data_IF_852485811808
#
_entry.id   IF_852485811808
#
_cell.length_a   1.000
_cell.length_b   1.000
_cell.length_c   1.000
_cell.angle_alpha   90.00
_cell.angle_beta   90.00
_cell.angle_gamma   90.00
#
_symmetry.space_group_name_H-M   'P 1'
#
loop_
_entity.id
_entity.type
_entity.pdbx_description
1 polymer ?
#
# COMPACT_ATOMS: atom_id res chain seq x y z
N UNK A 1 33.78 -15.64 26.12
CA UNK A 1 35.02 -15.32 24.72
C UNK A 1 34.66 -15.72 23.54
N UNK A 2 33.63 -16.43 23.35
CA UNK A 2 33.49 -17.13 21.87
C UNK A 2 33.50 -16.47 20.46
N UNK A 3 34.17 -16.76 19.63
CA UNK A 3 34.12 -16.11 18.24
C UNK A 3 33.39 -16.49 17.32
N UNK A 4 32.17 -15.46 17.20
CA UNK A 4 31.27 -15.82 16.01
C UNK A 4 32.52 -15.50 14.75
N UNK A 5 32.74 -16.24 14.31
CA UNK A 5 33.83 -15.82 12.55
C UNK A 5 32.18 -15.96 12.27
N UNK A 6 31.71 -14.87 11.54
CA UNK A 6 30.51 -14.23 10.43
C UNK A 6 31.25 -14.70 8.84
N UNK A 7 30.43 -15.74 9.18
CA UNK A 7 30.68 -16.07 7.26
C UNK A 7 29.60 -15.30 6.80
N UNK A 8 29.89 -14.19 6.35
CA UNK A 8 29.06 -13.35 5.53
C UNK A 8 29.05 -14.00 4.02
N UNK A 9 28.75 -14.19 3.80
CA UNK A 9 28.70 -14.49 1.77
C UNK A 9 27.94 -15.61 1.69
N UNK A 10 26.44 -15.76 2.23
CA UNK A 10 25.80 -17.05 1.39
C UNK A 10 24.04 -16.54 2.49
N UNK A 11 23.69 -15.71 1.43
CA UNK A 11 21.96 -15.31 1.86
C UNK A 11 21.37 -16.43 1.00
N UNK A 12 20.59 -17.44 1.78
CA UNK A 12 20.02 -18.63 1.28
C UNK A 12 18.73 -18.22 0.48
N UNK A 13 18.08 -18.76 -0.26
CA UNK A 13 17.16 -18.40 -0.77
C UNK A 13 15.94 -18.87 -0.38
N UNK A 14 16.29 -19.57 0.85
CA UNK A 14 14.91 -19.38 2.02
C UNK A 14 14.90 -17.86 2.76
N UNK A 15 16.41 -17.46 2.91
CA UNK A 15 16.32 -16.09 3.93
C UNK A 15 15.82 -15.12 2.33
N UNK A 16 15.57 -14.83 1.47
CA UNK A 16 15.18 -14.32 0.50
C UNK A 16 13.81 -14.26 0.29
N UNK A 17 12.69 -15.39 0.39
CA UNK A 17 11.59 -15.48 0.45
C UNK A 17 10.64 -15.36 1.44
N UNK A 18 11.60 -15.08 2.40
CA UNK A 18 11.51 -14.64 3.84
C UNK A 18 11.24 -12.94 3.89
N UNK A 19 12.67 -12.65 3.95
CA UNK A 19 13.15 -11.00 4.48
C UNK A 19 13.14 -10.07 2.93
N UNK A 20 13.02 -10.92 1.87
CA UNK A 20 13.34 -10.22 0.55
C UNK A 20 14.51 -10.26 0.18
N UNK A 21 15.04 -9.48 -1.10
CA UNK A 21 16.15 -9.84 -2.38
C UNK A 21 16.86 -8.20 -2.39
N UNK A 22 15.85 -7.32 -1.96
CA UNK A 22 16.04 -5.93 -1.47
C UNK A 22 16.74 -5.48 -0.49
N UNK A 23 18.14 -4.62 -0.39
CA UNK A 23 18.89 -4.25 0.94
C UNK A 23 18.01 -3.26 1.48
N UNK A 24 17.45 -2.80 0.57
CA UNK A 24 16.67 -1.34 1.00
C UNK A 24 16.14 -1.11 2.63
N UNK A 25 17.13 -0.71 3.73
CA UNK A 25 16.50 -0.16 5.16
C UNK A 25 15.61 0.56 5.50
N UNK A 26 14.97 0.49 6.63
CA UNK A 26 14.30 1.55 7.03
C UNK A 26 12.92 1.43 6.53
N UNK A 27 12.17 1.26 5.59
CA UNK A 27 10.58 1.19 4.90
C UNK A 27 9.90 1.23 5.78
N UNK A 28 9.34 1.99 5.85
CA UNK A 28 8.14 2.96 6.98
C UNK A 28 6.68 2.27 6.27
N UNK A 29 6.68 2.80 4.83
CA UNK A 29 5.34 3.20 4.50
C UNK A 29 5.61 2.99 2.92
N UNK A 30 4.55 2.21 2.38
CA UNK A 30 4.87 2.07 0.55
C UNK A 30 3.07 2.73 0.14
N UNK A 31 3.40 3.58 -0.80
CA UNK A 31 2.16 3.89 -1.10
C UNK A 31 2.04 3.60 -3.20
N UNK A 32 1.61 2.79 -3.61
CA UNK A 32 1.78 2.64 -5.13
C UNK A 32 0.33 2.82 -6.06
N UNK A 33 0.29 2.91 -7.04
CA UNK A 33 -1.05 2.77 -7.26
C UNK A 33 -0.77 2.09 -9.05
N UNK A 34 -1.89 1.90 -10.15
CA UNK A 34 -2.29 1.42 -11.09
C UNK A 34 -1.26 2.19 -12.41
N UNK A 35 -0.61 2.67 -11.99
CA UNK A 35 -0.39 3.54 -13.40
C UNK A 35 1.31 3.18 -13.26
N UNK A 36 1.78 2.53 -12.16
CA UNK A 36 3.01 2.07 -11.91
C UNK A 36 4.19 3.19 -11.53
N UNK A 37 3.20 4.04 -10.51
CA UNK A 37 4.11 4.78 -9.83
C UNK A 37 3.92 3.65 -7.92
N UNK A 38 5.34 4.75 -7.59
CA UNK A 38 5.33 3.78 -5.83
C UNK A 38 6.01 5.14 -5.44
N UNK A 39 5.77 5.43 -4.21
CA UNK A 39 6.23 6.36 -3.14
C UNK A 39 6.47 5.23 -2.20
N UNK A 40 7.76 5.49 -1.71
CA UNK A 40 8.48 4.78 -0.56
C UNK A 40 9.28 5.77 0.58
N UNK A 41 8.56 5.88 1.86
CA UNK A 41 9.06 6.59 2.86
C UNK A 41 9.81 5.53 4.00
N UNK A 42 10.82 6.07 3.80
CA UNK A 42 11.77 5.64 4.90
C UNK A 42 12.77 6.24 6.10
N UNK A 43 12.23 5.43 7.24
CA UNK A 43 12.72 6.02 7.97
C UNK A 43 14.34 6.04 8.90
N UNK A 44 15.18 6.99 8.13
CA UNK A 44 16.82 6.60 8.75
C UNK A 44 17.16 7.75 9.79
N UNK A 45 18.21 7.63 10.47
CA UNK A 45 18.49 8.07 11.45
C UNK A 45 18.02 9.59 12.23
N UNK A 46 16.51 8.95 12.48
CA UNK A 46 15.37 9.40 12.37
C UNK A 46 14.32 10.28 12.26
N UNK A 47 14.57 10.43 10.89
CA UNK A 47 14.13 11.41 10.07
C UNK A 47 12.97 10.40 8.63
N UNK A 48 12.09 11.21 8.60
CA UNK A 48 11.29 10.52 7.49
C UNK A 48 11.90 11.47 6.11
N UNK A 49 12.35 10.11 5.35
CA UNK A 49 12.28 10.44 4.03
C UNK A 49 11.71 10.05 2.86
N UNK A 50 11.06 10.21 2.00
CA UNK A 50 10.59 9.51 0.07
C UNK A 50 11.73 9.76 -0.93
N UNK A 51 11.24 8.39 -1.49
CA UNK A 51 11.76 8.49 -2.66
C UNK A 51 9.96 7.81 -3.72
N UNK A 52 10.42 8.49 -4.94
CA UNK A 52 9.05 8.13 -5.58
C UNK A 52 9.86 7.39 -6.83
N UNK A 53 9.08 6.42 -7.16
CA UNK A 53 10.09 5.51 -8.00
C UNK A 53 9.11 4.58 -9.07
N UNK A 54 9.04 4.43 -10.11
CA UNK A 54 8.25 3.61 -11.02
C UNK A 54 8.78 1.95 -11.12
N UNK A 55 7.07 1.33 -11.33
CA UNK A 55 7.22 0.34 -11.27
C UNK A 55 6.61 -0.63 -13.04
N UNK A 56 6.68 -1.75 -13.19
CA UNK A 56 5.59 -2.19 -14.51
C UNK A 56 4.73 -2.46 -13.58
N UNK A 57 3.11 -2.32 -13.65
CA UNK A 57 2.05 -3.52 -12.99
C UNK A 57 2.38 -4.60 -13.79
N UNK A 58 1.72 -5.14 -13.28
CA UNK A 58 1.50 -7.01 -13.46
C UNK A 58 0.36 -7.72 -13.06
N UNK A 59 -0.28 -8.82 -13.98
CA UNK A 59 -0.90 -9.99 -13.28
C UNK A 59 -1.12 -11.10 -14.06
N UNK A 60 -1.80 -12.11 -13.18
CA UNK A 60 -1.66 -13.41 -14.24
C UNK A 60 -2.88 -13.73 -14.67
N UNK A 61 -2.36 -14.23 -15.79
CA UNK A 61 -3.75 -14.73 -17.28
C UNK A 61 -3.61 -16.18 -17.18
N UNK A 62 -4.80 -16.56 -17.54
CA UNK A 62 -4.77 -18.10 -18.37
C UNK A 62 -4.77 -18.16 -19.54
N UNK A 63 -5.05 -17.17 -20.41
CA UNK A 63 -4.27 -17.02 -21.51
C UNK A 63 -4.28 -15.89 -22.21
N UNK A 64 -3.33 -15.33 -23.60
CA UNK A 64 -3.12 -14.70 -23.96
C UNK A 64 -4.08 -13.96 -25.43
N UNK A 65 -5.32 -14.36 -25.25
CA UNK A 65 -6.15 -14.80 -26.07
C UNK A 65 -6.73 -13.21 -26.74
N UNK A 66 -6.72 -12.62 -25.31
CA UNK A 66 -7.40 -11.29 -24.76
C UNK A 66 -6.03 -10.25 -25.43
N UNK A 67 -5.35 -10.60 -25.74
CA UNK A 67 -4.12 -9.61 -26.09
C UNK A 67 -3.88 -10.03 -27.43
N UNK A 68 -4.23 -11.15 -28.16
CA UNK A 68 -4.39 -11.31 -29.54
C UNK A 68 -4.21 -9.93 -30.51
N UNK A 69 -5.22 -9.11 -30.47
CA UNK A 69 -5.57 -7.80 -31.45
C UNK A 69 -4.22 -7.02 -31.11
N UNK A 70 -3.25 -7.10 -30.31
CA UNK A 70 -1.46 -6.53 -30.23
C UNK A 70 -0.89 -6.78 -30.98
N UNK A 71 -1.25 -7.92 -32.22
CA UNK A 71 0.05 -8.59 -32.60
C UNK A 71 1.13 -8.69 -32.20
N UNK A 72 2.37 -8.01 -33.08
CA UNK A 72 3.68 -7.45 -33.05
C UNK A 72 4.07 -6.64 -31.34
N UNK A 73 3.09 -5.98 -31.06
CA UNK A 73 3.41 -5.38 -29.84
C UNK A 73 3.33 -6.20 -28.48
N UNK A 74 2.72 -7.19 -28.42
CA UNK A 74 2.95 -8.08 -27.71
C UNK A 74 4.34 -8.84 -27.47
N UNK A 75 5.02 -8.72 -26.74
CA UNK A 75 6.56 -9.67 -26.52
C UNK A 75 6.88 -10.15 -25.39
N UNK A 76 7.35 -11.21 -25.62
CA UNK A 76 7.77 -12.00 -24.36
C UNK A 76 8.72 -11.23 -23.63
N UNK A 77 8.59 -11.06 -22.23
CA UNK A 77 9.88 -9.81 -21.31
C UNK A 77 11.15 -10.37 -21.66
N UNK A 78 11.58 -11.74 -21.92
CA UNK A 78 12.95 -12.11 -22.18
C UNK A 78 13.30 -11.69 -23.42
N UNK A 79 13.10 -11.08 -25.11
CA UNK A 79 13.52 -10.90 -25.70
C UNK A 79 13.92 -9.62 -26.02
N UNK A 80 14.46 -9.04 -26.45
CA UNK A 80 14.88 -7.99 -26.99
C UNK A 80 13.48 -7.21 -26.68
N UNK A 81 13.66 -5.82 -26.28
CA UNK A 81 12.88 -4.72 -25.87
C UNK A 81 11.53 -5.31 -25.34
N UNK A 82 11.65 -6.64 -25.05
CA UNK A 82 10.10 -6.77 -24.34
C UNK A 82 9.99 -5.76 -22.72
N UNK A 83 10.99 -5.56 -22.29
CA UNK A 83 10.87 -5.00 -21.00
C UNK A 83 10.88 -3.35 -20.76
N UNK A 84 10.76 -2.90 -22.20
CA UNK A 84 10.68 -1.63 -22.88
C UNK A 84 9.06 -1.77 -23.60
N UNK A 85 8.73 -2.79 -23.93
CA UNK A 85 7.37 -2.74 -24.72
C UNK A 85 6.09 -2.42 -23.71
N UNK A 86 4.73 -1.64 -24.87
CA UNK A 86 3.97 -1.26 -24.04
C UNK A 86 3.22 -2.47 -23.03
N UNK A 87 3.29 -3.69 -23.57
CA UNK A 87 2.59 -5.12 -22.99
C UNK A 87 3.65 -5.95 -22.91
N UNK A 88 3.75 -6.95 -21.73
CA UNK A 88 4.96 -7.94 -21.95
C UNK A 88 4.23 -8.84 -21.72
N UNK A 89 4.66 -10.43 -21.82
CA UNK A 89 4.91 -11.66 -21.03
C UNK A 89 5.38 -12.50 -20.71
N UNK A 90 5.62 -12.77 -19.81
CA UNK A 90 6.08 -14.22 -19.25
C UNK A 90 5.07 -15.46 -18.98
N UNK A 91 5.75 -16.36 -20.13
CA UNK A 91 4.84 -18.08 -19.69
C UNK A 91 5.47 -18.58 -18.13
N UNK A 92 4.73 -19.20 -17.56
CA UNK A 92 5.55 -19.66 -16.45
C UNK A 92 5.13 -21.26 -16.85
N UNK A 93 6.02 -22.30 -15.98
CA UNK A 93 5.26 -23.59 -15.78
C UNK A 93 3.68 -23.85 -15.06
N UNK A 94 2.95 -24.75 -15.52
CA UNK A 94 2.16 -24.69 -15.53
C UNK A 94 1.00 -25.29 -16.59
N UNK A 95 -0.05 -26.36 -16.33
CA UNK A 95 -1.11 -26.95 -17.23
C UNK A 95 -1.83 -25.87 -17.80
N UNK A 96 -2.56 -26.23 -18.92
CA UNK A 96 -3.82 -25.45 -19.57
C UNK A 96 -4.59 -25.00 -18.56
N UNK A 97 -4.90 -23.94 -18.54
CA UNK A 97 -5.99 -23.40 -17.99
C UNK A 97 -6.00 -22.93 -16.38
N UNK A 98 -4.36 -22.50 -15.96
CA UNK A 98 -3.23 -22.66 -15.26
C UNK A 98 -3.38 -20.36 -15.39
N UNK A 99 -2.99 -20.50 -14.19
CA UNK A 99 -2.45 -18.72 -14.55
C UNK A 99 -0.82 -18.39 -14.94
N UNK A 100 -0.98 -18.65 -16.20
CA UNK A 100 0.36 -19.33 -16.87
C UNK A 100 0.91 -18.08 -16.85
N UNK A 101 0.13 -17.17 -17.58
CA UNK A 101 1.09 -15.90 -17.78
C UNK A 101 1.34 -15.16 -17.41
N UNK A 102 2.47 -14.40 -17.15
CA UNK A 102 2.39 -13.19 -16.38
C UNK A 102 2.54 -11.95 -17.52
N UNK A 103 1.12 -11.09 -17.61
CA UNK A 103 1.47 -10.13 -18.14
C UNK A 103 1.77 -8.77 -17.35
N UNK A 104 2.47 -7.88 -18.03
CA UNK A 104 3.02 -6.57 -17.97
C UNK A 104 2.84 -5.29 -18.55
N UNK A 105 3.00 -4.20 -17.73
CA UNK A 105 2.84 -3.14 -18.10
C UNK A 105 3.62 -1.90 -18.38
N UNK A 106 3.79 -0.79 -18.81
CA UNK A 106 4.47 0.50 -18.47
C UNK A 106 3.39 1.17 -17.49
N UNK A 107 2.11 0.70 -17.71
CA UNK A 107 0.54 1.35 -17.47
C UNK A 107 -0.11 0.21 -17.31
N UNK A 108 -0.83 0.31 -16.05
CA UNK A 108 -1.69 -0.97 -15.51
C UNK A 108 -3.13 -0.72 -15.80
N UNK A 109 -3.17 0.57 -16.21
CA UNK A 109 -4.60 0.66 -16.63
C UNK A 109 -5.12 0.73 -17.82
N UNK A 110 -3.49 1.12 -18.93
CA UNK A 110 -3.42 0.82 -20.02
C UNK A 110 -4.16 -0.97 -20.55
N UNK A 111 -3.29 -1.94 -19.47
CA UNK A 111 -3.01 -3.18 -19.66
C UNK A 111 -4.74 -3.62 -18.99
N UNK A 112 -5.05 -3.17 -18.20
CA UNK A 112 -6.29 -3.55 -17.98
C UNK A 112 -7.56 -3.15 -18.92
N UNK A 113 -7.51 -2.15 -19.89
CA UNK A 113 -8.79 -1.72 -20.98
C UNK A 113 -8.22 -2.32 -21.82
N UNK A 114 -6.88 -2.79 -22.55
CA UNK A 114 -6.56 -3.64 -23.49
C UNK A 114 -7.50 -5.27 -23.08
N UNK A 115 -7.01 -5.52 -21.81
CA UNK A 115 -7.91 -7.05 -21.39
C UNK A 115 -9.25 -7.00 -21.76
N UNK A 116 -9.63 -6.26 -21.21
CA UNK A 116 -11.38 -5.50 -20.89
C UNK A 116 -11.92 -5.98 -22.75
N UNK A 117 -10.57 -5.03 -23.35
CA UNK A 117 -11.50 -5.21 -25.02
C UNK A 117 -11.42 -6.63 -25.54
N UNK A 118 -10.28 -6.89 -25.04
CA UNK A 118 -10.39 -8.33 -25.63
C UNK A 118 -11.31 -9.41 -25.33
N UNK A 119 -11.51 -9.13 -24.19
CA UNK A 119 -12.32 -10.35 -23.40
C UNK A 119 -13.50 -9.95 -23.85
N UNK A 120 -14.04 -8.92 -23.92
CA UNK A 120 -15.31 -8.19 -24.37
C UNK A 120 -15.28 -9.11 -25.75
N UNK A 121 -14.78 -8.82 -26.66
CA UNK A 121 -14.38 -9.23 -27.94
C UNK A 121 -14.96 -11.47 -28.03
N UNK A 122 -13.81 -11.75 -27.08
CA UNK A 122 -13.67 -13.12 -27.07
C UNK A 122 -15.30 -13.78 -26.35
N UNK A 123 -15.82 -13.33 -25.79
CA UNK A 123 -17.20 -13.51 -24.91
C UNK A 123 -18.42 -13.29 -25.28
N UNK A 124 -18.12 -12.04 -26.30
CA UNK A 124 -19.32 -11.71 -27.31
C UNK A 124 -20.41 -11.17 -26.62
N UNK A 125 -19.60 -10.34 -25.44
CA UNK A 125 -20.36 -9.50 -24.42
C UNK A 125 -19.60 -8.04 -23.55
N UNK A 126 -20.14 -7.15 -23.25
CA UNK A 126 -19.37 -6.21 -22.47
C UNK A 126 -18.91 -6.78 -21.42
N UNK A 127 -17.33 -6.54 -21.02
CA UNK A 127 -16.49 -6.89 -19.88
C UNK A 127 -15.96 -5.52 -19.58
N UNK A 128 -16.01 -4.83 -18.02
CA UNK A 128 -16.03 -3.37 -17.59
C UNK A 128 -14.72 -4.09 -16.52
N UNK A 129 -15.13 -5.06 -15.75
CA UNK A 129 -14.01 -5.74 -14.26
C UNK A 129 -13.84 -6.52 -14.41
N UNK A 130 -12.09 -6.29 -14.50
CA UNK A 130 -11.32 -8.13 -14.53
C UNK A 130 -11.72 -8.93 -13.57
N UNK A 131 -12.30 -8.49 -12.08
CA UNK A 131 -12.98 -9.18 -11.37
C UNK A 131 -14.14 -9.71 -11.95
N UNK A 132 -14.33 -9.60 -12.89
CA UNK A 132 -15.68 -10.26 -13.39
C UNK A 132 -15.45 -11.38 -13.91
N UNK A 133 -14.07 -11.80 -14.55
CA UNK A 133 -13.57 -12.86 -15.11
C UNK A 133 -12.36 -13.51 -13.88
N UNK A 134 -12.87 -14.49 -12.91
CA UNK A 134 -11.86 -14.71 -11.90
C UNK A 134 -10.98 -15.86 -11.99
N UNK A 135 -11.76 -16.53 -13.39
CA UNK A 135 -11.14 -17.99 -13.56
C UNK A 135 -9.80 -17.53 -14.78
N UNK A 136 -10.17 -16.22 -15.08
CA UNK A 136 -8.93 -15.56 -16.36
C UNK A 136 -7.93 -14.60 -15.63
N UNK A 137 -8.57 -14.08 -15.00
CA UNK A 137 -7.11 -12.90 -14.25
C UNK A 137 -7.16 -13.09 -12.23
N UNK A 138 -5.94 -13.25 -12.47
CA UNK A 138 -5.76 -13.29 -10.53
C UNK A 138 -4.40 -11.83 -10.71
N UNK A 139 -5.36 -11.11 -9.82
CA UNK A 139 -4.48 -9.73 -9.55
C UNK A 139 -4.12 -9.04 -8.53
N UNK A 140 -3.24 -8.65 -7.64
CA UNK A 140 -2.83 -7.86 -6.66
C UNK A 140 -2.99 -6.60 -6.68
N UNK A 141 -2.82 -6.32 -5.48
CA UNK A 141 -2.95 -4.42 -5.06
C UNK A 141 -1.40 -4.34 -5.68
N UNK A 142 -1.61 -2.72 -5.89
CA UNK A 142 -0.28 -2.39 -6.62
C UNK A 142 0.61 -1.93 -5.67
N UNK A 143 0.89 -2.13 -4.60
CA UNK A 143 1.56 -1.86 -3.25
C UNK A 143 2.01 -3.45 -3.22
N UNK A 144 1.44 -4.27 -3.35
CA UNK A 144 2.03 -5.86 -3.30
C UNK A 144 2.67 -6.23 -4.36
N UNK A 145 2.16 -5.57 -5.65
CA UNK A 145 2.83 -5.90 -6.71
C UNK A 145 4.01 -5.09 -6.71
N UNK A 146 4.41 -3.70 -6.43
CA UNK A 146 5.44 -3.48 -6.22
C UNK A 146 7.05 -4.24 -5.78
N UNK A 147 6.17 -4.77 -4.28
CA UNK A 147 6.71 -5.06 -2.92
C UNK A 147 8.05 -6.51 -3.66
N UNK A 148 6.76 -7.14 -4.33
CA UNK A 148 6.96 -8.42 -4.75
C UNK A 148 7.75 -8.39 -6.06
N UNK A 149 8.33 -7.26 -6.89
CA UNK A 149 8.68 -6.95 -7.92
C UNK A 149 10.02 -6.93 -7.12
N UNK A 150 10.61 -6.12 -6.53
CA UNK A 150 11.18 -4.76 -6.07
C UNK A 150 11.93 -6.50 -5.24
N UNK A 151 11.68 -7.25 -4.51
CA UNK A 151 11.72 -7.86 -3.14
C UNK A 151 12.39 -6.66 -2.04
N UNK A 152 11.45 -5.95 -1.74
CA UNK A 152 11.83 -4.93 -0.59
C UNK A 152 10.79 -5.45 0.45
N UNK A 153 11.07 -5.11 1.49
CA UNK A 153 10.43 -5.37 2.75
C UNK A 153 9.89 -4.16 4.09
N UNK A 154 8.73 -3.87 4.43
CA UNK A 154 9.02 -3.18 5.65
C UNK A 154 9.96 -3.41 6.45
N UNK A 155 9.99 -2.27 7.05
CA UNK A 155 10.82 -2.65 8.76
C UNK A 155 12.28 -3.11 8.67
N UNK A 156 12.93 -3.46 7.53
CA UNK A 156 14.13 -4.34 7.20
C UNK A 156 15.41 -3.68 7.89
N UNK A 157 16.16 -4.09 8.76
CA UNK A 157 16.87 -2.91 9.42
C UNK A 157 16.63 -2.79 10.60
N UNK A 158 14.88 -2.86 11.19
CA UNK A 158 14.63 -2.12 11.83
C UNK A 158 14.02 -3.06 13.61
N UNK A 159 14.34 -2.52 14.81
CA UNK A 159 13.91 -2.77 15.76
C UNK A 159 12.46 -2.14 15.96
N UNK A 160 12.17 -2.94 17.17
CA UNK A 160 10.02 -2.16 17.56
C UNK A 160 10.51 -0.36 18.10
N UNK A 161 11.59 -0.43 18.33
CA UNK A 161 12.11 1.15 19.10
C UNK A 161 12.09 2.23 18.20
N UNK A 162 12.34 1.58 17.27
CA UNK A 162 13.09 2.36 15.85
C UNK A 162 11.72 3.15 14.74
N UNK A 163 10.77 2.49 15.28
CA UNK A 163 9.18 3.09 14.48
C UNK A 163 8.87 4.34 16.08
N UNK A 164 8.64 5.16 15.23
CA UNK A 164 7.60 6.23 15.94
C UNK A 164 6.35 5.72 15.96
N UNK A 165 5.92 5.16 16.98
CA UNK A 165 4.31 4.93 16.86
C UNK A 165 3.32 6.10 17.93
N UNK A 166 2.65 6.28 17.61
CA UNK A 166 1.57 7.18 17.69
C UNK A 166 0.04 6.10 18.03
N UNK A 167 -0.55 6.56 19.27
CA UNK A 167 -1.99 6.08 19.99
C UNK A 167 -3.11 7.48 19.54
N UNK A 168 -4.00 6.85 19.57
CA UNK A 168 -5.45 8.09 20.07
C UNK A 168 -6.50 7.87 20.10
N UNK A 169 -6.95 7.71 21.24
CA UNK A 169 -8.45 7.30 21.26
C UNK A 169 -9.69 8.34 21.60
N UNK A 170 -10.45 8.15 20.87
CA UNK A 170 -11.69 9.25 21.02
C UNK A 170 -12.78 8.74 22.04
N UNK A 171 -12.87 10.04 23.03
CA UNK A 171 -14.23 10.00 23.81
C UNK A 171 -15.76 10.50 23.58
N UNK A 172 -16.97 9.75 23.11
CA UNK A 172 -17.88 10.58 22.40
C UNK A 172 -19.19 10.16 22.87
N UNK A 173 -20.28 11.74 22.73
CA UNK A 173 -21.35 11.40 23.95
C UNK A 173 -22.23 10.17 23.55
N UNK A 174 -21.79 9.85 21.84
CA UNK A 174 -22.51 8.67 21.25
C UNK A 174 -21.72 7.93 20.22
N UNK A 175 -22.16 6.48 20.02
CA UNK A 175 -22.19 5.65 18.84
C UNK A 175 -21.72 6.13 17.12
N UNK A 176 -22.43 7.38 16.88
CA UNK A 176 -23.19 7.95 15.87
C UNK A 176 -22.29 9.40 15.60
N UNK A 177 -21.52 9.29 14.71
CA UNK A 177 -21.24 10.81 14.75
C UNK A 177 -21.82 12.22 14.06
N UNK A 178 -23.04 11.43 13.79
CA UNK A 178 -24.40 12.53 13.77
C UNK A 178 -25.18 13.16 14.18
N UNK A 179 -25.12 12.15 15.48
CA UNK A 179 -25.75 12.47 16.81
C UNK A 179 -24.84 13.30 18.06
N UNK A 180 -23.60 12.61 18.23
CA UNK A 180 -22.93 12.38 19.12
C UNK A 180 -21.94 13.55 18.90
N UNK A 181 -21.11 14.16 19.67
CA UNK A 181 -19.65 15.06 19.71
C UNK A 181 -18.78 14.20 20.24
N UNK A 182 -17.51 14.45 19.39
CA UNK A 182 -16.21 14.36 20.60
C UNK A 182 -15.66 15.27 21.48
N UNK A 183 -15.89 15.04 23.23
CA UNK A 183 -15.50 15.30 24.40
C UNK A 183 -14.43 15.32 25.05
N UNK A 184 -12.98 14.04 24.46
CA UNK A 184 -12.43 13.98 25.12
C UNK A 184 -11.36 12.97 24.25
N UNK A 185 -10.34 13.58 23.80
CA UNK A 185 -9.22 12.68 23.11
C UNK A 185 -8.02 11.98 24.02
N UNK A 186 -7.66 11.02 24.29
CA UNK A 186 -6.37 10.79 24.68
C UNK A 186 -4.95 10.18 23.56
N UNK A 187 -3.72 10.48 24.05
CA UNK A 187 -2.70 10.54 23.06
C UNK A 187 -1.49 9.75 24.04
N UNK A 188 -0.65 8.80 23.40
CA UNK A 188 0.11 8.06 23.85
C UNK A 188 1.25 8.18 22.47
N UNK A 189 2.76 7.90 22.70
CA UNK A 189 3.29 7.56 21.93
C UNK A 189 4.60 6.94 22.41
N UNK A 190 5.19 6.18 21.63
CA UNK A 190 6.79 5.28 23.00
C UNK A 190 8.21 6.17 22.64
N UNK A 191 7.52 7.68 22.84
CA UNK A 191 8.56 8.40 22.82
C UNK A 191 8.33 9.60 23.92
N UNK A 192 7.62 9.08 24.70
CA UNK A 192 7.03 9.85 26.17
C UNK A 192 5.86 10.53 25.87
N UNK A 193 5.60 10.72 24.84
CA UNK A 193 4.25 11.57 24.87
C UNK A 193 2.61 11.17 25.64
N UNK A 194 2.34 11.65 26.46
CA UNK A 194 1.16 11.15 27.25
C UNK A 194 0.19 12.25 27.56
N UNK A 195 -0.79 12.62 27.04
CA UNK A 195 -1.95 13.95 27.35
C UNK A 195 -3.36 13.04 26.82
N UNK A 196 -4.17 13.80 27.39
CA UNK A 196 -5.47 14.51 27.34
C UNK A 196 -6.06 15.55 26.25
N UNK A 197 -6.72 15.99 25.77
CA UNK A 197 -7.41 16.92 25.02
C UNK A 197 -8.91 16.81 25.28
N UNK A 198 -9.24 17.71 26.57
CA UNK A 198 -10.70 17.74 26.44
C UNK A 198 -11.16 18.77 26.04
N UNK A 199 -12.41 18.79 25.46
CA UNK A 199 -13.78 19.48 24.37
C UNK A 199 -14.90 19.71 25.78
N UNK A 200 -14.94 20.09 27.16
CA UNK A 200 -15.78 20.52 28.22
C UNK A 200 -17.31 20.81 27.41
N UNK A 201 -17.55 21.67 26.59
CA UNK A 201 -18.48 22.13 25.70
C UNK A 201 -18.41 21.92 24.62
N UNK A 202 -20.23 22.13 23.66
CA UNK A 202 -19.41 21.55 22.26
C UNK A 202 -18.95 22.75 21.24
N UNK A 203 -18.65 23.90 22.17
CA UNK A 203 -18.25 25.20 21.11
C UNK A 203 -16.51 24.75 21.09
N UNK A 204 -15.91 24.00 22.02
CA UNK A 204 -14.21 23.45 21.84
C UNK A 204 -14.30 21.94 21.62
N UNK A 205 -15.21 21.22 20.92
CA UNK A 205 -14.31 19.79 19.79
C UNK A 205 -14.04 20.40 18.75
N UNK A 206 -14.31 22.09 18.16
CA UNK A 206 -13.18 22.20 16.58
C UNK A 206 -11.96 22.57 17.28
N UNK A 207 -11.64 23.27 18.39
CA UNK A 207 -10.29 23.15 19.07
C UNK A 207 -9.70 22.14 19.30
N UNK A 208 -10.21 20.77 19.78
CA UNK A 208 -9.97 19.46 20.04
C UNK A 208 -9.04 18.81 18.78
N UNK A 209 -9.95 19.05 17.38
CA UNK A 209 -9.74 18.49 16.35
C UNK A 209 -8.76 19.62 15.55
N UNK A 210 -8.18 20.41 15.92
CA UNK A 210 -7.71 21.23 15.63
C UNK A 210 -6.20 20.83 16.01
N UNK A 211 -6.16 20.86 17.55
CA UNK A 211 -4.99 20.57 18.27
C UNK A 211 -4.55 18.53 18.17
N UNK A 212 -5.16 17.96 18.00
CA UNK A 212 -5.03 16.47 17.55
C UNK A 212 -3.90 16.57 16.23
N UNK A 213 -5.11 17.48 15.47
CA UNK A 213 -4.30 16.83 14.21
C UNK A 213 -2.82 17.45 13.81
N UNK A 214 -2.66 18.81 14.70
CA UNK A 214 -1.79 19.63 15.18
C UNK A 214 -0.44 18.74 15.89
N UNK A 215 -0.67 18.06 16.69
CA UNK A 215 -0.24 17.05 17.81
C UNK A 215 0.44 16.34 16.02
N UNK A 216 -0.37 15.02 15.82
CA UNK A 216 0.00 14.60 15.32
C UNK A 216 1.19 14.59 14.37
N UNK A 217 1.08 15.54 13.51
CA UNK A 217 1.66 16.43 12.53
C UNK A 217 2.89 16.61 13.24
N UNK A 218 3.13 17.06 14.28
CA UNK A 218 4.09 17.69 15.26
C UNK A 218 5.02 16.73 15.53
N UNK A 219 4.29 15.49 15.93
CA UNK A 219 5.12 13.87 16.00
C UNK A 219 5.65 13.44 15.25
N UNK A 220 4.99 13.38 13.90
CA UNK A 220 5.74 12.79 12.73
C UNK A 220 5.53 11.53 12.74
N UNK A 221 4.81 10.82 13.06
CA UNK A 221 4.70 8.84 13.75
C UNK A 221 4.69 8.47 12.39
N UNK A 222 5.59 7.34 12.20
CA UNK A 222 5.61 6.07 11.06
C UNK A 222 3.88 5.31 11.18
N UNK A 223 3.71 5.26 12.53
CA UNK A 223 2.07 4.10 13.07
C UNK A 223 1.46 5.00 13.23
N UNK A 224 0.22 5.20 13.10
CA UNK A 224 -0.74 5.48 13.89
C UNK A 224 -1.68 4.20 14.04
N UNK A 225 -2.15 3.88 15.15
CA UNK A 225 -2.33 2.26 16.42
C UNK A 225 -3.09 2.67 16.74
N UNK A 226 -4.79 1.87 17.15
CA UNK A 226 -5.21 1.94 18.23
C UNK A 226 -6.43 0.61 18.18
N UNK A 227 -7.01 0.22 18.89
CA UNK A 227 -8.41 -0.40 18.80
C UNK A 227 -9.38 -0.20 17.76
N UNK A 228 -10.12 -0.54 16.76
CA UNK A 228 -10.63 -0.36 16.40
C UNK A 228 -10.51 1.36 15.18
N UNK A 229 -9.64 1.85 15.15
CA UNK A 229 -9.46 2.72 14.38
C UNK A 229 -10.17 3.08 13.34
N UNK A 230 -10.01 2.35 11.96
CA UNK A 230 -10.66 2.54 11.03
C UNK A 230 -12.08 2.35 11.14
N UNK A 231 -12.67 1.28 12.24
CA UNK A 231 -13.93 1.13 12.53
C UNK A 231 -14.81 2.35 13.17
N UNK A 232 -14.22 2.92 13.46
CA UNK A 232 -14.74 3.75 14.96
C UNK A 232 -14.14 5.54 14.54
N UNK A 233 -12.90 5.40 15.51
CA UNK A 233 -12.25 6.97 15.49
C UNK A 233 -11.91 7.40 14.57
N UNK A 234 -11.55 7.03 13.11
CA UNK A 234 -11.19 7.95 11.92
C UNK A 234 -12.49 8.57 11.03
N UNK A 235 -12.99 6.99 11.06
CA UNK A 235 -15.13 7.85 10.67
C UNK A 235 -15.55 8.60 11.54
N UNK A 236 -15.00 8.71 12.84
CA UNK A 236 -15.75 9.62 13.38
C UNK A 236 -15.24 11.03 13.66
N UNK A 237 -13.70 10.84 13.65
CA UNK A 237 -12.92 12.18 13.19
C UNK A 237 -13.47 12.94 11.89
N UNK A 238 -13.21 12.00 10.86
CA UNK A 238 -13.52 12.30 9.39
C UNK A 238 -15.47 13.68 9.61
N UNK A 239 -15.91 12.34 10.12
CA UNK A 239 -17.63 13.06 9.83
C UNK A 239 -17.70 14.41 11.04
N UNK A 240 -17.08 14.09 11.97
CA UNK A 240 -17.27 15.75 13.17
C UNK A 240 -16.46 16.66 12.34
N UNK A 241 -14.75 16.47 11.73
CA UNK A 241 -13.89 17.35 11.00
C UNK A 241 -14.94 18.57 10.12
N UNK A 242 -15.61 17.46 9.02
CA UNK A 242 -16.44 17.84 7.79
C UNK A 242 -17.57 18.53 8.47
N UNK A 243 -18.11 18.33 9.62
CA UNK A 243 -19.66 18.95 10.33
C UNK A 243 -18.99 20.37 10.47
N UNK A 244 -17.50 20.29 11.22
CA UNK A 244 -17.46 21.46 11.63
C UNK A 244 -16.20 22.29 10.86
N UNK A 245 -16.35 21.90 8.99
CA UNK A 245 -15.34 22.83 8.67
C UNK A 245 -13.86 22.94 8.90
N UNK A 246 -13.53 21.77 9.49
CA UNK A 246 -12.49 21.31 9.80
C UNK A 246 -11.38 20.72 8.87
N UNK A 247 -10.16 21.37 8.12
CA UNK A 247 -9.82 20.01 7.49
C UNK A 247 -9.07 19.41 8.18
N UNK A 248 -8.99 18.05 7.57
CA UNK A 248 -8.45 16.27 8.61
C UNK A 248 -7.17 16.68 7.84
N UNK A 249 -5.70 17.63 8.35
CA UNK A 249 -4.89 17.41 7.77
C UNK A 249 -4.04 16.79 9.17
N UNK A 250 -3.66 15.47 8.86
CA UNK A 250 -2.96 14.40 9.61
C UNK A 250 -1.67 14.29 9.07
#
# INVERSE_FOLDING_TARGET
MFPFTSDETMVRVEDERVFGWDAMPGIVSVWANREGRAVVWQRLEGRITFTTERFRPWLFATTLEDLSHLGRSLLPLDVPAGDVAAVSYRELEGPEGSYRYMLSARDGRALERMLLNGASRRLGRQVTNLNDLPETYYRLGPVEQYLMLTGRVYFRGMVYDDLHRLQFDLETTALDPHRGRIFMVSMRDNRGLTMTIDAPTPGEEAELITRLCALIRDRDPDVIENHNLFGFDLPFLEQRAEVLGIPLIL
#
